data_IF_604951125167
#
_entry.id   IF_604951125167
#
_cell.length_a   1.000
_cell.length_b   1.000
_cell.length_c   1.000
_cell.angle_alpha   90.00
_cell.angle_beta   90.00
_cell.angle_gamma   90.00
#
_symmetry.space_group_name_H-M   'P 1'
#
loop_
_entity.id
_entity.type
_entity.pdbx_description
1 polymer ?
#
# COMPACT_ATOMS: atom_id res chain seq x y z
N UNK A 1 37.08 -23.88 -40.27
CA UNK A 1 35.94 -23.92 -39.85
C UNK A 1 34.92 -25.31 -40.24
N UNK A 2 34.38 -25.91 -39.70
CA UNK A 2 32.98 -26.79 -40.56
C UNK A 2 32.04 -25.91 -40.86
N UNK A 3 31.09 -25.99 -41.95
CA UNK A 3 29.63 -26.01 -41.84
C UNK A 3 28.76 -26.45 -40.67
N UNK A 4 29.19 -27.04 -39.93
CA UNK A 4 28.39 -27.41 -38.86
C UNK A 4 28.99 -26.58 -37.76
N UNK A 5 29.73 -26.29 -37.63
CA UNK A 5 30.11 -25.65 -36.55
C UNK A 5 29.59 -23.95 -36.56
N UNK A 6 30.00 -23.40 -37.79
CA UNK A 6 29.24 -22.00 -38.08
C UNK A 6 27.98 -21.90 -37.92
N UNK A 7 27.11 -22.95 -38.03
CA UNK A 7 25.39 -23.38 -37.81
C UNK A 7 24.85 -23.34 -36.49
N UNK A 8 25.98 -23.76 -35.83
CA UNK A 8 25.93 -24.02 -34.00
C UNK A 8 26.34 -22.76 -33.49
N UNK A 9 27.48 -22.18 -34.00
CA UNK A 9 28.17 -20.62 -32.99
C UNK A 9 26.78 -20.22 -33.74
N UNK A 10 26.08 -19.83 -34.86
CA UNK A 10 25.23 -18.64 -35.25
C UNK A 10 24.16 -19.03 -34.26
N UNK A 11 23.91 -20.46 -34.36
CA UNK A 11 22.10 -20.78 -33.11
C UNK A 11 22.76 -20.43 -31.62
N UNK A 12 23.97 -20.40 -31.24
CA UNK A 12 23.56 -20.23 -29.89
C UNK A 12 23.87 -18.62 -29.49
N UNK A 13 24.72 -18.12 -30.46
CA UNK A 13 24.90 -16.52 -30.44
C UNK A 13 23.37 -15.90 -30.59
N UNK A 14 22.76 -16.56 -31.56
CA UNK A 14 21.14 -15.99 -31.30
C UNK A 14 20.60 -16.38 -30.59
N UNK A 15 20.55 -17.38 -29.82
CA UNK A 15 19.81 -17.93 -28.25
C UNK A 15 20.53 -16.74 -27.29
N UNK A 16 21.53 -16.74 -27.18
CA UNK A 16 22.27 -15.53 -26.33
C UNK A 16 21.68 -14.44 -25.91
N UNK A 17 21.73 -13.93 -27.31
CA UNK A 17 20.79 -12.60 -27.79
C UNK A 17 19.78 -12.82 -27.26
N UNK A 18 18.57 -13.70 -27.39
CA UNK A 18 17.04 -13.75 -26.85
C UNK A 18 17.48 -13.49 -25.71
N UNK A 19 18.16 -14.48 -25.17
CA UNK A 19 17.91 -14.61 -23.41
C UNK A 19 18.44 -13.44 -22.87
N UNK A 20 19.32 -12.77 -23.13
CA UNK A 20 19.68 -11.13 -22.44
C UNK A 20 18.46 -10.28 -22.94
N UNK A 21 17.56 -10.32 -23.99
CA UNK A 21 16.74 -9.12 -24.43
C UNK A 21 15.29 -10.01 -23.56
N UNK A 22 15.43 -10.87 -23.09
CA UNK A 22 14.28 -11.47 -21.59
C UNK A 22 14.77 -11.08 -20.92
N UNK A 23 16.19 -11.51 -20.42
CA UNK A 23 16.37 -10.65 -19.31
C UNK A 23 16.13 -9.33 -18.71
N UNK A 24 16.52 -8.34 -20.08
CA UNK A 24 16.22 -6.87 -19.98
C UNK A 24 14.81 -6.53 -19.56
N UNK A 25 13.95 -6.86 -20.13
CA UNK A 25 12.53 -7.29 -20.29
C UNK A 25 11.94 -7.42 -18.51
N UNK A 26 12.63 -8.92 -18.10
CA UNK A 26 12.54 -9.04 -17.13
C UNK A 26 13.14 -7.89 -15.77
N UNK A 27 13.99 -7.56 -15.90
CA UNK A 27 14.48 -6.52 -15.03
C UNK A 27 13.46 -5.48 -15.11
N UNK A 28 12.78 -4.74 -16.42
CA UNK A 28 12.13 -3.50 -16.55
C UNK A 28 10.96 -4.11 -15.94
N UNK A 29 10.37 -4.62 -16.04
CA UNK A 29 9.38 -5.53 -15.06
C UNK A 29 9.46 -5.86 -13.81
N UNK A 30 10.51 -6.24 -13.17
CA UNK A 30 10.64 -5.62 -11.61
C UNK A 30 10.72 -4.47 -10.84
N UNK A 31 11.93 -3.63 -11.82
CA UNK A 31 11.99 -2.70 -11.46
C UNK A 31 10.37 -1.85 -11.07
N UNK A 32 9.31 -1.65 -12.70
CA UNK A 32 7.81 -1.35 -12.37
C UNK A 32 7.40 -1.32 -10.75
N UNK A 33 7.64 -3.11 -11.02
CA UNK A 33 6.66 -3.77 -10.23
C UNK A 33 7.02 -3.27 -8.94
N UNK A 34 8.44 -2.95 -8.07
CA UNK A 34 8.90 -2.43 -7.34
C UNK A 34 8.58 -0.76 -6.65
N UNK A 35 8.61 -0.29 -7.83
CA UNK A 35 7.85 1.03 -7.80
C UNK A 35 6.66 1.15 -7.20
N UNK A 36 5.17 0.33 -7.94
CA UNK A 36 3.92 -0.20 -7.81
C UNK A 36 4.17 -0.38 -6.12
N UNK A 37 5.00 -1.29 -5.61
CA UNK A 37 4.90 -1.88 -4.60
C UNK A 37 5.38 -0.65 -2.98
N UNK A 38 6.29 0.04 -3.52
CA UNK A 38 6.43 1.49 -2.20
C UNK A 38 5.70 2.14 -2.79
N UNK A 39 4.85 2.34 -4.04
CA UNK A 39 3.70 3.51 -3.84
C UNK A 39 2.97 2.76 -2.44
N UNK A 40 2.14 1.46 -2.93
CA UNK A 40 1.13 0.86 -2.45
C UNK A 40 1.74 1.06 -0.48
N UNK A 41 2.89 0.63 -0.27
CA UNK A 41 3.47 0.93 0.91
C UNK A 41 3.02 2.16 1.56
N UNK A 42 3.41 3.44 0.94
CA UNK A 42 3.19 4.79 1.31
C UNK A 42 1.97 4.51 1.85
N UNK A 43 1.17 4.27 0.61
CA UNK A 43 -0.82 4.40 0.63
C UNK A 43 -1.04 4.06 1.72
N UNK A 44 -0.72 2.77 2.14
CA UNK A 44 -1.10 1.98 3.49
C UNK A 44 0.05 2.67 4.85
N UNK A 45 0.88 3.46 4.92
CA UNK A 45 1.26 4.16 5.81
C UNK A 45 0.54 5.43 5.99
N UNK A 46 -0.13 5.66 4.78
CA UNK A 46 -0.97 7.33 5.10
C UNK A 46 -2.23 6.46 5.39
N UNK A 47 -3.04 5.48 5.35
CA UNK A 47 -4.42 5.50 5.36
C UNK A 47 -4.48 4.86 7.12
N UNK A 48 -2.64 4.22 7.42
CA UNK A 48 -3.25 3.82 8.71
C UNK A 48 -2.68 5.06 9.59
N UNK A 49 -2.56 6.16 9.43
CA UNK A 49 -2.14 7.42 10.01
C UNK A 49 -3.59 8.34 10.17
N UNK A 50 -4.29 7.86 9.23
CA UNK A 50 -5.74 8.59 9.48
C UNK A 50 -6.70 7.65 10.17
N UNK A 51 -6.17 6.42 9.98
CA UNK A 51 -6.92 5.59 10.92
C UNK A 51 -6.90 5.80 12.15
N UNK A 52 -5.51 6.16 12.41
CA UNK A 52 -5.20 6.72 14.18
C UNK A 52 -5.24 7.73 14.42
N UNK A 53 -5.41 8.61 13.23
CA UNK A 53 -6.25 9.85 14.16
C UNK A 53 -7.83 9.95 14.47
N UNK A 54 -8.40 8.92 13.31
CA UNK A 54 -9.76 9.06 13.25
C UNK A 54 -10.42 8.06 14.61
N UNK A 55 -9.62 7.50 15.01
CA UNK A 55 -9.90 6.85 16.54
C UNK A 55 -9.43 7.58 17.56
N UNK A 56 -8.74 8.56 17.25
CA UNK A 56 -8.16 9.65 18.81
C UNK A 56 -8.94 10.71 18.81
N UNK A 57 -9.79 10.98 17.84
CA UNK A 57 -10.96 11.68 17.67
C UNK A 57 -12.57 10.91 18.16
N UNK A 58 -12.33 9.70 17.77
CA UNK A 58 -13.43 9.05 18.33
C UNK A 58 -13.72 8.90 19.53
N UNK A 59 -12.40 8.71 20.41
CA UNK A 59 -11.96 8.25 21.75
C UNK A 59 -12.24 9.76 22.48
N UNK A 60 -11.95 11.12 21.78
CA UNK A 60 -12.09 12.33 22.45
C UNK A 60 -13.60 12.57 22.19
N UNK A 61 -14.09 12.16 21.42
CA UNK A 61 -15.66 12.55 21.43
C UNK A 61 -16.44 11.69 22.08
N UNK A 62 -15.85 10.47 22.50
CA UNK A 62 -16.38 9.43 24.05
C UNK A 62 -16.44 10.21 25.09
N UNK A 63 -14.90 10.37 24.84
CA UNK A 63 -14.89 11.12 26.45
C UNK A 63 -15.93 12.56 26.67
N UNK A 64 -16.05 13.55 25.83
CA UNK A 64 -16.75 14.71 26.07
C UNK A 64 -18.60 13.92 25.54
N UNK A 65 -18.79 13.04 25.54
CA UNK A 65 -20.11 12.65 25.66
C UNK A 65 -20.04 12.23 27.09
N UNK A 66 -19.06 11.26 27.46
CA UNK A 66 -19.26 10.73 28.53
C UNK A 66 -19.75 11.93 29.80
N UNK A 67 -18.49 13.15 30.09
CA UNK A 67 -18.59 14.22 30.34
C UNK A 67 -20.34 15.04 30.67
N UNK A 68 -20.73 14.89 29.50
CA UNK A 68 -21.68 15.42 29.11
C UNK A 68 -22.94 14.56 29.57
N UNK A 69 -23.21 13.27 29.92
CA UNK A 69 -24.25 13.16 29.70
C UNK A 69 -24.70 13.14 30.97
N UNK A 70 -24.56 13.33 32.55
CA UNK A 70 -24.27 13.29 33.45
C UNK A 70 -25.35 14.81 33.92
N UNK A 71 -24.63 15.67 33.13
CA UNK A 71 -25.15 17.17 32.90
C UNK A 71 -26.70 17.19 31.66
N UNK A 72 -26.93 16.13 31.10
CA UNK A 72 -27.71 16.23 30.33
C UNK A 72 -28.62 15.84 30.82
N UNK A 73 -28.96 14.56 32.22
CA UNK A 73 -29.61 14.03 32.69
C UNK A 73 -30.29 14.68 33.85
N UNK A 74 -28.94 15.67 34.92
CA UNK A 74 -29.70 16.86 35.86
C UNK A 74 -30.61 17.79 35.08
N UNK A 75 -30.07 18.36 33.88
CA UNK A 75 -31.00 19.31 32.96
C UNK A 75 -32.30 18.86 32.81
N UNK A 76 -32.36 17.51 32.80
CA UNK A 76 -33.98 16.99 32.11
C UNK A 76 -34.76 16.57 33.49
N UNK A 77 -33.73 15.88 34.67
CA UNK A 77 -34.56 16.08 35.46
C UNK A 77 -35.12 17.30 35.98
N UNK A 78 -33.80 18.66 36.15
CA UNK A 78 -34.78 19.76 36.40
C UNK A 78 -35.80 20.39 35.67
N UNK A 79 -35.98 20.25 34.47
CA UNK A 79 -37.29 20.18 33.33
C UNK A 79 -37.87 19.36 33.87
N UNK A 80 -38.48 18.36 34.60
CA UNK A 80 -39.40 17.52 34.47
C UNK A 80 -40.07 17.52 36.12
N UNK A 81 -39.09 18.10 36.85
CA UNK A 81 -39.70 19.03 38.19
C UNK A 81 -40.18 19.81 38.53
N UNK A 82 -40.53 20.50 37.13
CA UNK A 82 -41.14 21.57 36.99
C UNK A 82 -42.29 21.77 36.58
#
# INVERSE_FOLDING_TARGET
>A
MTELERILKETLDAQTKELGERIDRHQERLDIQNRELMETKRTLAELRQRQEESERHLMRLSTVYDSLKPLLEKLNSSLNAR
#
